data_IF_901183215461
#
_entry.id   IF_901183215461
#
_cell.length_a   1.000
_cell.length_b   1.000
_cell.length_c   1.000
_cell.angle_alpha   90.00
_cell.angle_beta   90.00
_cell.angle_gamma   90.00
#
_symmetry.space_group_name_H-M   'P 1'
#
loop_
_entity.id
_entity.type
_entity.pdbx_description
1 polymer ?
#
# COMPACT_ATOMS: atom_id res chain seq x y z
N UNK A 1 -22.04 8.87 16.32
CA UNK A 1 -20.73 9.46 17.46
C UNK A 1 -19.25 10.59 16.50
N UNK A 2 -19.06 11.51 16.85
CA UNK A 2 -18.46 12.16 16.05
C UNK A 2 -16.83 11.53 15.69
N UNK A 3 -16.15 11.31 15.03
CA UNK A 3 -15.02 10.56 14.28
C UNK A 3 -13.79 11.83 15.10
N UNK A 4 -14.17 12.83 14.92
CA UNK A 4 -13.24 13.96 15.72
C UNK A 4 -12.72 13.85 17.37
N UNK A 5 -13.70 12.39 18.00
CA UNK A 5 -13.51 12.58 19.47
C UNK A 5 -12.83 11.10 19.57
N UNK A 6 -12.91 10.24 18.25
CA UNK A 6 -12.13 9.17 18.89
C UNK A 6 -10.53 9.11 18.81
N UNK A 7 -9.98 8.23 19.50
CA UNK A 7 -8.33 8.42 19.98
C UNK A 7 -7.61 8.24 18.72
N UNK A 8 -6.15 8.36 18.82
CA UNK A 8 -5.45 8.12 17.29
C UNK A 8 -5.36 6.52 17.08
N UNK A 9 -5.59 5.69 18.47
CA UNK A 9 -5.15 4.29 18.03
C UNK A 9 -6.50 3.82 17.54
N UNK A 10 -7.59 4.09 17.91
CA UNK A 10 -8.87 3.74 17.91
C UNK A 10 -9.13 4.09 16.35
N UNK A 11 -8.69 5.03 15.79
CA UNK A 11 -8.93 5.87 14.53
C UNK A 11 -8.39 4.95 13.46
N UNK A 12 -6.87 4.47 13.93
CA UNK A 12 -6.07 3.44 13.33
C UNK A 12 -6.58 2.14 13.17
N UNK A 13 -7.24 2.00 13.83
CA UNK A 13 -7.75 0.14 14.07
C UNK A 13 -8.79 0.44 12.64
N UNK A 14 -9.72 1.14 12.94
CA UNK A 14 -11.64 1.77 12.57
C UNK A 14 -10.42 1.58 11.10
N UNK A 15 -9.57 2.18 10.72
CA UNK A 15 -8.98 2.33 9.46
C UNK A 15 -8.61 0.92 8.67
N UNK A 16 -7.47 -0.27 9.67
CA UNK A 16 -7.49 -1.38 9.45
C UNK A 16 -8.96 -2.31 9.47
N UNK A 17 -9.44 -1.84 9.69
CA UNK A 17 -10.71 -2.93 10.12
C UNK A 17 -11.69 -2.59 8.76
N UNK A 18 -11.45 -1.35 7.61
CA UNK A 18 -12.25 -0.80 6.79
C UNK A 18 -13.40 0.03 6.93
N UNK A 19 -13.36 0.16 8.41
CA UNK A 19 -14.59 1.08 9.00
C UNK A 19 -14.26 2.26 8.47
N UNK A 20 -15.47 3.47 8.85
CA UNK A 20 -15.26 4.80 8.52
C UNK A 20 -13.76 5.49 9.63
N UNK A 21 -12.97 6.49 9.21
CA UNK A 21 -12.18 6.91 10.02
C UNK A 21 -11.69 8.29 9.25
N UNK A 22 -11.21 9.06 9.91
CA UNK A 22 -10.71 10.40 9.90
C UNK A 22 -9.67 10.00 9.50
N UNK A 23 -8.63 10.47 8.06
CA UNK A 23 -7.44 10.23 7.81
C UNK A 23 -6.17 11.86 8.26
N UNK A 24 -6.88 12.60 8.61
CA UNK A 24 -6.58 13.71 9.36
C UNK A 24 -5.88 13.38 10.62
N UNK A 25 -6.06 12.41 11.35
CA UNK A 25 -5.19 12.47 12.60
C UNK A 25 -3.87 12.00 12.63
N UNK A 26 -3.10 12.81 13.60
CA UNK A 26 -1.71 13.23 13.62
C UNK A 26 -1.28 12.29 13.47
N UNK A 27 -1.37 10.94 14.40
CA UNK A 27 -0.34 9.38 13.74
C UNK A 27 -0.63 8.77 12.63
N UNK A 28 -1.80 8.75 11.86
CA UNK A 28 -1.91 8.54 10.47
C UNK A 28 -1.10 10.02 9.30
N UNK A 29 -1.29 11.00 9.75
CA UNK A 29 -0.30 11.60 9.12
C UNK A 29 1.20 11.91 9.39
N UNK A 30 1.42 11.52 10.38
CA UNK A 30 3.09 11.02 10.85
C UNK A 30 2.98 10.00 9.76
N UNK A 31 2.74 8.66 9.66
CA UNK A 31 2.71 7.47 9.60
C UNK A 31 3.29 7.37 8.09
N UNK A 32 1.85 8.20 7.32
CA UNK A 32 2.01 8.60 5.38
C UNK A 32 3.30 9.81 5.10
N UNK A 33 3.65 10.46 6.31
CA UNK A 33 4.72 11.13 6.06
C UNK A 33 6.09 10.22 6.17
N UNK A 34 6.28 9.59 6.72
CA UNK A 34 6.92 8.39 7.01
C UNK A 34 7.27 7.80 5.56
N UNK A 35 5.76 7.11 5.05
CA UNK A 35 6.31 6.46 3.98
C UNK A 35 6.49 7.30 2.62
N UNK A 36 5.87 8.29 2.82
CA UNK A 36 6.87 9.47 1.27
C UNK A 36 8.18 9.63 1.52
N UNK A 37 8.97 9.59 2.78
CA UNK A 37 9.71 9.24 3.03
C UNK A 37 10.67 8.45 2.24
N UNK A 38 10.29 7.22 2.89
CA UNK A 38 10.94 6.02 2.36
C UNK A 38 10.37 5.78 1.13
N UNK A 39 9.34 5.84 0.27
CA UNK A 39 9.28 5.74 -1.52
C UNK A 39 10.12 6.73 -1.98
N UNK A 40 10.29 8.19 -1.41
CA UNK A 40 11.66 8.80 -1.79
C UNK A 40 12.69 8.28 -1.96
N UNK A 41 13.33 7.57 -0.67
CA UNK A 41 14.56 6.84 -0.57
C UNK A 41 14.53 5.68 -1.58
N UNK A 42 13.66 4.83 -1.81
CA UNK A 42 13.44 3.55 -2.49
C UNK A 42 13.46 3.74 -3.91
N UNK A 43 12.75 4.96 -4.67
CA UNK A 43 12.81 5.55 -5.85
C UNK A 43 14.14 6.10 -6.50
N UNK A 44 15.09 6.61 -5.42
CA UNK A 44 16.17 7.40 -5.65
C UNK A 44 17.47 6.27 -5.42
N UNK A 45 17.40 4.89 -5.50
CA UNK A 45 18.43 3.90 -5.58
C UNK A 45 19.16 3.98 -6.87
N UNK A 46 20.10 3.76 -6.61
CA UNK A 46 21.06 3.91 -8.17
C UNK A 46 21.14 2.60 -8.78
N UNK A 47 20.61 2.58 -10.24
CA UNK A 47 20.75 0.97 -11.07
C UNK A 47 21.90 0.92 -11.29
N UNK A 48 23.23 1.91 -11.49
CA UNK A 48 24.20 1.60 -11.87
C UNK A 48 25.31 0.96 -10.58
N UNK A 49 24.46 1.03 -9.33
CA UNK A 49 25.34 0.29 -8.09
C UNK A 49 25.35 -1.05 -8.34
N UNK A 50 26.14 -1.79 -7.99
CA UNK A 50 26.63 -3.30 -8.29
C UNK A 50 25.23 -3.96 -7.17
N UNK A 51 25.05 -3.73 -6.03
CA UNK A 51 24.23 -4.34 -4.79
C UNK A 51 23.08 -3.73 -5.11
N UNK A 52 22.41 -2.77 -6.01
CA UNK A 52 21.49 -2.23 -6.10
C UNK A 52 19.95 -3.21 -5.56
N UNK A 53 20.07 -4.47 -5.86
CA UNK A 53 19.00 -5.54 -5.56
C UNK A 53 19.39 -5.80 -4.37
N UNK A 54 20.91 -5.78 -3.47
CA UNK A 54 19.77 -6.27 -2.24
C UNK A 54 19.30 -4.89 -1.13
N UNK A 55 19.86 -3.76 -1.50
CA UNK A 55 19.89 -2.49 -1.50
C UNK A 55 18.22 -2.55 -1.24
N UNK A 56 17.49 -2.45 -2.25
CA UNK A 56 16.05 -2.59 -2.81
C UNK A 56 15.20 -3.32 -1.93
N UNK A 57 15.87 -4.45 -1.68
CA UNK A 57 15.01 -5.83 -0.48
C UNK A 57 15.35 -5.66 0.87
N UNK A 58 16.32 -5.00 0.96
CA UNK A 58 16.26 -4.09 2.42
C UNK A 58 15.56 -3.46 2.82
N UNK A 59 15.36 -2.46 1.86
CA UNK A 59 14.50 -1.44 2.41
C UNK A 59 13.12 -1.61 2.14
N UNK A 60 12.41 -2.56 1.03
CA UNK A 60 11.57 -3.25 1.29
C UNK A 60 10.80 -4.05 2.30
N UNK A 61 11.82 -5.16 2.95
CA UNK A 61 11.66 -5.55 4.27
C UNK A 61 11.73 -4.79 5.07
N UNK A 62 12.57 -3.82 5.45
CA UNK A 62 12.69 -2.38 5.87
C UNK A 62 11.29 -1.49 6.17
N UNK A 63 10.30 -1.46 5.36
CA UNK A 63 9.35 -0.36 5.45
C UNK A 63 7.68 -1.29 5.29
N UNK A 64 7.71 -2.32 4.51
CA UNK A 64 6.22 -3.35 4.58
C UNK A 64 6.37 -4.32 5.66
N UNK A 65 4.99 -4.32 5.50
CA UNK A 65 3.72 -4.71 6.81
C UNK A 65 4.70 -6.36 7.08
N UNK A 66 4.99 -7.04 5.49
CA UNK A 66 6.01 -8.08 5.84
C UNK A 66 6.61 -8.37 4.17
N UNK A 67 7.78 -8.82 4.43
CA UNK A 67 8.00 -9.29 2.55
C UNK A 67 8.82 -10.41 2.17
N UNK A 68 8.50 -11.25 1.58
CA UNK A 68 9.34 -12.70 1.19
C UNK A 68 10.64 -12.45 0.92
N UNK A 69 11.21 -13.47 0.20
CA UNK A 69 12.71 -13.76 -0.55
C UNK A 69 12.23 -13.21 -1.96
N UNK A 70 13.64 -12.33 -2.27
CA UNK A 70 13.96 -12.10 -3.72
C UNK A 70 12.30 -10.48 -4.08
N UNK A 71 11.87 -9.97 -3.38
CA UNK A 71 11.12 -9.18 -4.12
C UNK A 71 11.95 -7.94 -4.76
N UNK A 72 10.95 -7.97 -5.48
CA UNK A 72 11.57 -6.70 -6.89
C UNK A 72 10.19 -5.65 -7.33
N UNK A 73 10.73 -4.41 -6.79
CA UNK A 73 9.61 -3.06 -7.61
C UNK A 73 11.10 -2.34 -8.57
N UNK A 74 10.44 -2.73 -9.52
CA UNK A 74 11.20 -1.12 -10.24
C UNK A 74 10.65 0.03 -10.33
N UNK A 75 11.32 0.89 -9.71
CA UNK A 75 11.19 2.64 -9.64
C UNK A 75 10.40 3.01 -10.33
N UNK A 76 9.16 3.80 -10.67
CA UNK A 76 9.04 4.43 -9.12
C UNK A 76 7.87 3.77 -8.29
N UNK A 77 7.80 3.56 -6.95
CA UNK A 77 7.09 2.75 -6.24
C UNK A 77 6.63 4.14 -5.23
N UNK A 78 4.85 4.03 -5.02
CA UNK A 78 4.24 4.92 -4.27
C UNK A 78 2.95 4.07 -3.55
N UNK A 79 3.15 4.46 -2.19
CA UNK A 79 2.39 3.79 -0.94
C UNK A 79 1.89 4.95 -0.27
N UNK A 80 0.82 4.93 0.71
CA UNK A 80 -0.16 4.95 1.96
C UNK A 80 0.99 5.20 2.62
N UNK A 81 1.03 3.82 3.29
CA UNK A 81 1.88 4.00 4.68
C UNK A 81 2.88 2.67 4.43
N UNK A 82 2.94 1.65 3.29
CA UNK A 82 3.67 0.84 3.08
C UNK A 82 3.87 -0.29 4.79
N UNK A 83 3.52 0.04 5.83
CA UNK A 83 3.40 -1.13 6.53
C UNK A 83 1.80 -2.21 6.61
N UNK A 84 1.40 -1.61 5.63
CA UNK A 84 -0.01 -2.45 5.36
C UNK A 84 0.08 -3.38 4.27
N UNK A 85 1.38 -3.40 3.89
CA UNK A 85 1.42 -3.67 2.21
C UNK A 85 2.09 -5.49 2.76
N UNK A 86 1.89 -6.38 2.71
CA UNK A 86 2.15 -7.86 2.58
C UNK A 86 2.22 -8.64 1.49
N UNK A 87 3.73 -9.06 1.13
CA UNK A 87 4.38 -9.30 -0.03
C UNK A 87 5.07 -10.76 0.30
N UNK A 88 4.16 -11.96 -0.28
CA UNK A 88 5.42 -13.56 -0.31
C UNK A 88 6.34 -12.87 -0.87
N UNK A 89 6.91 -14.56 -1.37
CA UNK A 89 8.29 -14.65 -2.16
C UNK A 89 8.26 -14.74 -3.73
N UNK A 90 9.24 -13.67 -4.20
CA UNK A 90 9.20 -13.82 -5.25
C UNK A 90 8.36 -13.41 -6.01
N UNK A 91 8.29 -11.94 -5.89
CA UNK A 91 7.19 -11.20 -6.03
C UNK A 91 8.04 -10.04 -7.12
N UNK A 92 7.41 -9.59 -8.04
CA UNK A 92 8.11 -8.77 -9.27
C UNK A 92 6.94 -7.87 -9.79
N UNK A 93 6.97 -6.94 -9.77
CA UNK A 93 6.58 -5.54 -10.10
C UNK A 93 6.91 -4.61 -11.09
N UNK A 94 6.58 -3.92 -11.97
CA UNK A 94 7.60 -3.41 -13.16
C UNK A 94 7.15 -1.99 -12.84
N UNK A 95 6.91 -0.80 -13.44
CA UNK A 95 7.39 0.64 -13.06
C UNK A 95 6.05 1.04 -12.85
N UNK A 96 5.96 2.49 -12.03
CA UNK A 96 5.10 2.93 -11.76
C UNK A 96 3.58 2.10 -10.87
N UNK A 97 4.60 1.01 -9.99
CA UNK A 97 3.41 0.38 -9.02
C UNK A 97 2.70 1.79 -8.41
N UNK A 98 1.95 1.66 -7.68
CA UNK A 98 0.64 2.36 -6.69
C UNK A 98 0.04 1.64 -6.24
N UNK A 99 0.36 1.65 -4.27
CA UNK A 99 -0.74 0.75 -3.73
C UNK A 99 -1.01 1.73 -3.05
N UNK A 100 -2.52 2.48 -2.31
CA UNK A 100 -3.37 2.77 -1.45
C UNK A 100 -3.80 1.92 -0.42
N UNK A 101 -2.61 1.63 0.44
CA UNK A 101 -2.99 0.49 1.40
C UNK A 101 -3.43 1.04 2.76
N UNK A 102 -4.69 2.03 2.67
CA UNK A 102 -5.27 2.31 3.74
C UNK A 102 -6.05 0.84 4.58
N UNK A 103 -6.44 -0.12 4.04
CA UNK A 103 -6.71 -1.42 4.45
C UNK A 103 -5.48 -2.37 3.70
N UNK A 104 -5.60 -3.82 4.84
CA UNK A 104 -4.23 -4.54 4.14
C UNK A 104 -4.26 -4.94 3.18
N UNK A 105 -3.40 -5.20 2.26
CA UNK A 105 -2.88 -5.43 0.66
C UNK A 105 -2.31 -6.65 1.16
N UNK A 106 -2.68 -7.43 0.69
CA UNK A 106 -1.74 -9.12 1.00
C UNK A 106 -1.38 -9.27 -0.80
N UNK A 107 -0.30 -9.79 -1.11
CA UNK A 107 0.08 -10.19 -2.18
C UNK A 107 0.98 -11.68 -1.95
N UNK A 108 0.49 -12.65 -2.71
CA UNK A 108 0.81 -14.56 -2.72
C UNK A 108 2.38 -14.55 -3.07
N UNK A 109 2.99 -15.42 -3.51
CA UNK A 109 4.11 -15.81 -3.45
C UNK A 109 3.75 -16.02 -5.58
N UNK A 110 5.04 -15.83 -5.78
CA UNK A 110 5.40 -15.81 -7.95
C UNK A 110 4.46 -14.56 -8.18
N UNK A 111 3.98 -14.11 -7.56
CA UNK A 111 3.43 -12.87 -8.31
C UNK A 111 4.27 -11.36 -9.21
N UNK A 112 3.28 -11.54 -10.23
CA UNK A 112 3.98 -10.46 -11.48
C UNK A 112 2.85 -9.77 -11.50
N UNK A 113 3.53 -7.79 -11.29
CA UNK A 113 2.82 -7.19 -11.92
C UNK A 113 2.84 -6.47 -13.23
N UNK A 114 2.45 -6.05 -14.35
CA UNK A 114 2.79 -5.10 -15.10
C UNK A 114 3.24 -3.75 -14.78
N UNK A 115 3.54 -2.84 -15.60
CA UNK A 115 3.81 -1.94 -15.70
C UNK A 115 2.35 -0.51 -15.25
N UNK A 116 2.57 0.46 -14.17
CA UNK A 116 1.28 1.31 -14.05
C UNK A 116 0.05 0.16 -13.52
N UNK A 117 0.53 -0.85 -12.61
CA UNK A 117 -0.84 -1.60 -11.95
C UNK A 117 -0.78 -0.75 -10.56
N UNK A 118 -2.55 -0.79 -10.37
CA UNK A 118 -2.33 0.50 -9.43
C UNK A 118 -3.54 -0.80 -8.22
N UNK A 119 -3.24 -1.22 -7.20
CA UNK A 119 -3.99 -1.40 -6.16
C UNK A 119 -4.28 -0.63 -5.04
N UNK A 120 -5.85 -0.09 -5.02
CA UNK A 120 -6.65 0.61 -4.58
C UNK A 120 -7.55 0.03 -2.90
N UNK A 121 -6.38 -0.18 -1.85
CA UNK A 121 -7.78 -0.87 -0.69
C UNK A 121 -8.47 0.60 -0.02
N UNK A 122 -8.36 1.97 -0.34
CA UNK A 122 -8.98 2.81 0.25
C UNK A 122 -10.01 3.51 -0.39
N UNK A 123 -11.16 3.99 -0.13
CA UNK A 123 -12.33 4.40 -1.07
C UNK A 123 -13.21 5.43 0.35
N UNK A 124 -13.91 6.47 -0.78
CA UNK A 124 -14.50 7.46 -0.14
C UNK A 124 -16.27 6.99 -0.37
N UNK A 125 -16.71 8.13 0.75
CA UNK A 125 -18.07 8.12 1.00
C UNK A 125 -19.15 8.77 -0.06
N UNK A 126 -19.85 8.32 -0.91
CA UNK A 126 -20.54 8.54 -2.15
C UNK A 126 -21.26 9.82 -1.92
N UNK A 127 -21.82 9.86 -0.71
CA UNK A 127 -22.89 11.10 -0.57
C UNK A 127 -22.22 12.47 -0.16
N UNK A 128 -22.15 12.97 -0.85
CA UNK A 128 -21.36 14.66 -1.37
C UNK A 128 -21.21 15.01 0.67
N UNK A 129 -21.99 14.94 1.20
CA UNK A 129 -22.17 15.64 2.70
C UNK A 129 -21.40 14.79 3.45
N UNK A 130 -21.37 13.39 3.40
CA UNK A 130 -20.44 12.39 4.36
C UNK A 130 -19.19 13.14 3.93
N UNK A 131 -18.53 13.27 2.68
CA UNK A 131 -16.92 13.53 2.04
C UNK A 131 -16.56 14.97 2.58
N UNK A 132 -18.14 16.04 3.02
CA UNK A 132 -17.41 17.31 3.80
C UNK A 132 -16.47 17.14 4.99
N UNK A 133 -17.11 16.08 5.46
CA UNK A 133 -16.21 15.69 6.97
C UNK A 133 -15.02 15.07 6.74
N UNK A 134 -14.22 15.08 5.38
CA UNK A 134 -13.08 14.58 5.48
C UNK A 134 -12.50 13.03 6.20
N UNK A 135 -13.60 12.18 5.56
CA UNK A 135 -13.85 10.73 6.12
C UNK A 135 -13.35 9.94 5.27
N UNK A 136 -13.10 9.08 5.34
CA UNK A 136 -12.79 7.60 4.49
C UNK A 136 -12.46 6.45 5.05
N UNK A 137 -12.93 5.23 4.12
CA UNK A 137 -12.99 4.10 4.37
C UNK A 137 -11.76 3.17 3.58
N UNK A 138 -11.95 2.23 3.45
CA UNK A 138 -11.52 1.00 2.50
C UNK A 138 -12.24 -0.66 2.95
N UNK A 139 -11.26 -1.12 2.08
CA UNK A 139 -11.81 -2.82 2.01
C UNK A 139 -10.25 -3.27 1.77
N UNK A 140 -9.88 -4.46 2.15
CA UNK A 140 -8.62 -5.28 1.98
C UNK A 140 -8.68 -5.58 0.77
N UNK A 141 -7.20 -6.03 -0.35
CA UNK A 141 -7.09 -6.00 -1.47
C UNK A 141 -6.28 -8.00 -1.24
N UNK A 142 -6.28 -8.68 -1.96
CA UNK A 142 -6.03 -10.43 -1.68
C UNK A 142 -5.67 -10.43 -2.99
N UNK A 143 -4.34 -10.78 -3.41
CA UNK A 143 -4.08 -11.61 -4.39
C UNK A 143 -3.07 -12.72 -4.42
N UNK A 144 -3.67 -14.16 -4.84
CA UNK A 144 -3.30 -15.49 -5.05
C UNK A 144 -2.06 -15.34 -5.39
N UNK A 145 -1.20 -16.52 -5.26
CA UNK A 145 0.10 -17.26 -5.80
C UNK A 145 -0.25 -17.43 -7.10
N UNK A 146 1.17 -17.38 -7.96
CA UNK A 146 1.10 -17.69 -9.35
C UNK A 146 0.24 -16.61 -10.34
N UNK A 147 -0.06 -15.47 -9.74
CA UNK A 147 -0.90 -14.64 -10.45
C UNK A 147 -0.27 -13.90 -11.13
N UNK A 148 -0.70 -13.34 -12.20
CA UNK A 148 -0.23 -12.01 -13.44
C UNK A 148 -1.15 -11.24 -13.21
N UNK A 149 -0.92 -9.91 -13.35
CA UNK A 149 -1.27 -8.77 -13.30
C UNK A 149 -0.80 -7.95 -14.68
N UNK A 150 -1.42 -7.54 -15.85
CA UNK A 150 -1.01 -6.76 -17.17
C UNK A 150 -0.77 -5.12 -16.73
N UNK A 151 -0.16 -4.64 -17.68
CA UNK A 151 0.31 -3.22 -17.63
C UNK A 151 -1.24 -2.34 -17.25
N UNK A 152 -1.28 -1.40 -16.65
CA UNK A 152 -2.18 -0.46 -16.42
C UNK A 152 -3.66 -0.64 -15.82
N UNK A 153 -3.96 -1.80 -15.44
CA UNK A 153 -4.64 -3.01 -14.54
C UNK A 153 -4.60 -1.78 -12.90
N UNK A 154 -6.50 -1.50 -12.41
CA UNK A 154 -6.50 -1.08 -11.49
C UNK A 154 -7.49 -1.96 -10.56
N UNK A 155 -6.87 -2.41 -9.25
CA UNK A 155 -7.94 -3.24 -8.64
C UNK A 155 -8.57 -2.17 -7.33
N UNK A 156 -9.62 -2.53 -7.59
CA UNK A 156 -10.47 -1.63 -6.12
C UNK A 156 -10.69 -2.62 -5.05
N UNK A 157 -10.94 -1.73 -4.25
CA UNK A 157 -11.53 -2.07 -2.70
C UNK A 157 -11.98 -3.44 -2.33
N UNK A 158 -11.68 -4.67 -1.69
CA UNK A 158 -12.38 -5.67 -1.33
C UNK A 158 -11.94 -6.84 -2.37
N UNK A 159 -11.43 -6.32 -3.71
CA UNK A 159 -10.89 -7.30 -4.31
C UNK A 159 -10.04 -8.15 -4.09
N UNK A 160 -10.52 -9.30 -4.60
CA UNK A 160 -9.98 -11.09 -4.10
C UNK A 160 -9.74 -11.76 -5.55
N UNK A 161 -8.27 -11.62 -5.91
CA UNK A 161 -7.97 -12.47 -7.56
C UNK A 161 -7.38 -13.43 -6.59
N UNK A 162 -8.20 -14.97 -7.31
CA UNK A 162 -7.46 -16.54 -7.17
C UNK A 162 -6.32 -16.80 -7.77
#
# INVERSE_FOLDING_TARGET
MSLKIVSDEDNRERMLRGELYHPMKEGLIQLRAKAKVWCRQYNQTDDDATDFIQVRERLLKGALGSCGKSPFIEPPFRCDYGSNIYIGDNFYSNYDLVILDTCPVRIGNNVFLGPGVNLYAADHPRAASARKHLIEYGAPITIGDDVWIGGRVVVLPGVTIG
#
